data_IF_474140605272
#
_entry.id   IF_474140605272
#
_cell.length_a   1.000
_cell.length_b   1.000
_cell.length_c   1.000
_cell.angle_alpha   90.00
_cell.angle_beta   90.00
_cell.angle_gamma   90.00
#
_symmetry.space_group_name_H-M   'P 1'
#
loop_
_entity.id
_entity.type
_entity.pdbx_description
1 polymer ?
#
# COMPACT_ATOMS: atom_id res chain seq x y z
N UNK A 1 5.60 -19.92 5.15
CA UNK A 1 5.04 -18.58 5.40
C UNK A 1 6.20 -18.31 4.06
N UNK A 2 5.66 -17.20 3.30
CA UNK A 2 6.02 -16.52 2.00
C UNK A 2 6.72 -15.10 2.38
N UNK A 3 7.54 -15.14 1.34
CA UNK A 3 8.43 -13.83 1.38
C UNK A 3 7.22 -13.03 0.64
N UNK A 4 7.67 -11.43 1.37
CA UNK A 4 6.62 -10.34 0.77
C UNK A 4 7.69 -9.10 -0.07
N UNK A 5 7.53 -8.94 -1.16
CA UNK A 5 8.16 -8.01 -1.68
C UNK A 5 7.38 -6.96 -1.57
N UNK A 6 7.74 -5.30 -1.55
CA UNK A 6 6.95 -3.91 -1.87
C UNK A 6 7.93 -3.71 -2.82
N UNK A 7 7.09 -3.17 -3.72
CA UNK A 7 7.54 -2.36 -4.97
C UNK A 7 7.80 -0.85 -4.59
N UNK A 8 8.74 0.14 -5.39
CA UNK A 8 8.24 1.47 -5.20
C UNK A 8 7.42 2.27 -5.74
N UNK A 9 6.60 1.89 -5.84
CA UNK A 9 5.00 2.59 -6.67
C UNK A 9 4.33 2.40 -5.37
N UNK A 10 3.92 0.78 -5.06
CA UNK A 10 3.20 1.00 -3.18
C UNK A 10 3.38 1.53 -2.33
N UNK A 11 4.96 1.96 -2.02
CA UNK A 11 5.55 2.17 -0.94
C UNK A 11 5.37 3.92 -1.45
N UNK A 12 5.72 4.47 -2.37
CA UNK A 12 5.60 5.59 -2.47
C UNK A 12 4.35 6.27 -2.60
N UNK A 13 3.27 5.71 -3.20
CA UNK A 13 1.67 5.75 -2.97
C UNK A 13 1.29 5.92 -1.55
N UNK A 14 1.96 4.83 -1.03
CA UNK A 14 1.45 4.59 0.73
C UNK A 14 1.77 6.32 1.32
N UNK A 15 2.95 6.45 1.36
CA UNK A 15 3.68 7.97 1.47
C UNK A 15 2.58 8.77 1.04
N UNK A 16 2.68 9.25 -0.30
CA UNK A 16 2.13 10.25 -0.53
C UNK A 16 0.99 10.66 -0.24
N UNK A 17 -0.05 9.51 0.13
CA UNK A 17 -1.26 9.40 0.64
C UNK A 17 -1.11 9.97 2.11
N UNK A 18 -0.44 9.70 2.65
CA UNK A 18 -0.37 9.93 4.39
C UNK A 18 0.72 11.50 4.64
N UNK A 19 1.19 11.97 3.58
CA UNK A 19 1.53 13.26 3.45
C UNK A 19 0.67 14.18 2.92
N UNK A 20 -0.74 13.43 2.22
CA UNK A 20 -1.12 14.68 1.80
C UNK A 20 -2.24 14.84 3.11
N UNK A 21 -2.35 14.21 3.74
CA UNK A 21 -3.34 13.86 5.06
C UNK A 21 -2.31 14.00 6.83
N UNK A 22 -1.49 14.83 6.69
CA UNK A 22 -0.50 14.45 7.84
C UNK A 22 -0.82 14.53 9.19
N UNK A 23 -2.12 14.93 9.41
CA UNK A 23 -2.89 15.06 10.54
C UNK A 23 -4.04 13.73 11.12
N UNK A 24 -4.06 13.39 9.84
CA UNK A 24 -5.31 12.56 9.70
C UNK A 24 -5.14 10.60 9.57
N UNK A 25 -5.83 10.11 9.95
CA UNK A 25 -5.20 8.46 9.84
C UNK A 25 -5.74 8.23 8.93
N UNK A 26 -4.71 7.69 7.70
CA UNK A 26 -5.57 7.22 5.97
C UNK A 26 -4.86 5.10 6.05
N UNK A 27 -5.77 5.11 4.86
CA UNK A 27 -5.85 3.42 4.89
C UNK A 27 -5.99 3.01 3.30
N UNK A 28 -5.55 1.74 3.03
CA UNK A 28 -5.93 1.63 1.19
C UNK A 28 -5.45 0.08 1.52
N UNK A 29 -5.91 0.01 -0.08
CA UNK A 29 -5.31 -1.61 -0.37
C UNK A 29 -4.34 -1.47 -0.98
N UNK A 30 -3.84 -3.14 -1.08
CA UNK A 30 -2.56 -3.17 -1.48
C UNK A 30 -3.18 -4.25 -2.48
N UNK A 31 -2.14 -4.47 -4.03
CA UNK A 31 -2.29 -5.33 -5.20
C UNK A 31 -1.02 -5.75 -5.17
N UNK A 32 -1.23 -7.00 -6.31
CA UNK A 32 -0.36 -7.72 -6.28
C UNK A 32 -0.41 -8.70 -7.73
N UNK A 33 0.71 -8.91 -8.61
CA UNK A 33 0.48 -9.55 -9.57
C UNK A 33 -0.47 -10.93 -9.48
N UNK A 34 -1.07 -11.38 -9.95
CA UNK A 34 -1.64 -12.85 -9.92
C UNK A 34 -0.56 -13.96 -10.59
N UNK A 35 0.07 -14.04 -9.68
CA UNK A 35 1.26 -15.27 -9.52
C UNK A 35 0.70 -17.07 -9.87
N UNK A 36 0.75 -17.39 -11.22
CA UNK A 36 0.87 -19.28 -10.61
C UNK A 36 1.41 -19.39 -10.10
N UNK A 37 1.21 -20.14 -9.30
CA UNK A 37 2.39 -21.24 -8.29
C UNK A 37 3.01 -22.34 -8.91
N UNK A 38 4.29 -22.02 -9.42
CA UNK A 38 4.88 -22.99 -10.18
C UNK A 38 5.28 -23.78 -9.09
N UNK A 39 5.64 -25.19 -8.88
CA UNK A 39 5.85 -26.00 -8.17
C UNK A 39 7.38 -25.58 -7.31
N UNK A 40 8.20 -24.98 -8.16
CA UNK A 40 9.75 -25.00 -8.05
C UNK A 40 10.46 -24.07 -7.28
N UNK A 41 9.29 -22.67 -7.31
CA UNK A 41 9.40 -21.18 -6.19
C UNK A 41 8.92 -21.09 -4.71
N UNK A 42 9.89 -20.96 -4.19
CA UNK A 42 9.11 -20.19 -2.98
C UNK A 42 7.96 -19.47 -2.95
N UNK A 43 6.87 -19.04 -2.79
CA UNK A 43 5.83 -18.54 -2.79
C UNK A 43 6.51 -17.00 -2.01
N UNK A 44 6.39 -15.80 -3.16
CA UNK A 44 7.08 -14.43 -2.66
C UNK A 44 5.62 -13.41 -3.39
N UNK A 45 5.00 -13.12 -2.10
CA UNK A 45 4.19 -11.78 -2.48
C UNK A 45 4.66 -10.54 -3.38
N UNK A 46 4.48 -10.57 -4.02
CA UNK A 46 5.34 -8.98 -5.11
C UNK A 46 3.70 -8.55 -4.70
N UNK A 47 3.91 -7.22 -3.89
CA UNK A 47 3.27 -6.08 -3.89
C UNK A 47 3.37 -4.81 -4.88
N UNK A 48 2.72 -4.90 -6.10
CA UNK A 48 3.04 -3.99 -7.18
C UNK A 48 2.38 -2.79 -7.15
N UNK A 49 1.84 -2.78 -6.61
CA UNK A 49 0.92 -1.42 -6.75
C UNK A 49 -0.29 -1.09 -5.09
N UNK A 50 -0.73 -0.29 -5.18
CA UNK A 50 -1.71 0.18 -3.96
C UNK A 50 -2.91 1.06 -4.69
N UNK A 51 -3.83 1.22 -3.54
CA UNK A 51 -4.79 2.07 -3.73
C UNK A 51 -5.20 2.78 -2.37
N UNK A 52 -5.15 4.08 -2.35
CA UNK A 52 -5.62 4.81 -1.31
C UNK A 52 -7.16 4.82 -1.43
N UNK A 53 -7.51 4.62 -0.19
CA UNK A 53 -9.26 4.75 0.18
C UNK A 53 -9.47 5.78 0.43
N UNK A 54 -9.27 6.03 2.04
CA UNK A 54 -10.16 7.33 2.80
C UNK A 54 -8.95 8.00 3.70
N UNK A 55 -8.93 8.83 3.96
CA UNK A 55 -8.54 10.09 4.85
C UNK A 55 -9.52 10.64 5.85
N UNK A 56 -10.37 10.24 5.89
CA UNK A 56 -11.75 10.34 6.63
C UNK A 56 -12.43 9.46 6.86
N UNK A 57 -12.99 9.83 8.31
CA UNK A 57 -13.97 9.04 8.69
C UNK A 57 -13.92 7.19 8.34
N UNK A 58 -12.81 6.87 8.41
CA UNK A 58 -12.71 5.01 8.02
C UNK A 58 -12.92 4.14 8.41
N UNK A 59 -13.83 4.31 9.35
CA UNK A 59 -15.18 3.41 10.21
C UNK A 59 -16.32 3.09 9.65
N UNK A 60 -16.29 3.61 8.53
CA UNK A 60 -18.02 3.95 7.33
C UNK A 60 -17.23 2.84 6.80
N UNK A 61 -18.43 1.52 6.50
CA UNK A 61 -18.64 0.18 6.18
C UNK A 61 -19.27 0.36 4.86
N UNK A 62 -19.74 1.56 4.51
CA UNK A 62 -20.80 1.10 3.47
C UNK A 62 -19.73 2.05 2.78
N UNK A 63 -18.85 2.83 2.26
CA UNK A 63 -17.99 3.11 1.19
C UNK A 63 -16.89 2.29 1.32
N UNK A 64 -16.20 1.91 2.66
CA UNK A 64 -15.03 0.96 2.23
C UNK A 64 -16.04 -0.40 1.19
N UNK A 65 -17.35 -1.15 1.37
CA UNK A 65 -17.86 -2.17 0.81
C UNK A 65 -17.59 -1.98 -1.05
N UNK A 66 -18.00 -0.20 -1.17
CA UNK A 66 -18.03 0.12 -2.48
C UNK A 66 -16.76 0.09 -2.80
N UNK A 67 -15.70 0.30 -2.45
CA UNK A 67 -14.53 0.22 -2.74
C UNK A 67 -13.70 -0.56 -3.14
N UNK A 68 -14.14 -1.34 -2.29
CA UNK A 68 -13.74 -3.37 -2.38
C UNK A 68 -13.97 -3.56 -3.60
N UNK A 69 -15.50 -3.66 -3.83
CA UNK A 69 -15.88 -3.84 -5.01
C UNK A 69 -15.76 -3.48 -5.98
N UNK A 70 -15.38 -1.87 -6.34
CA UNK A 70 -14.68 -1.57 -7.33
C UNK A 70 -13.48 -1.93 -7.83
N UNK A 71 -12.71 -1.75 -6.70
CA UNK A 71 -10.85 -2.23 -6.94
C UNK A 71 -11.10 -3.93 -7.13
N UNK A 72 -11.76 -4.41 -6.41
CA UNK A 72 -11.77 -5.79 -6.82
C UNK A 72 -12.20 -6.25 -8.42
N UNK A 73 -13.02 -5.90 -9.25
CA UNK A 73 -13.38 -5.72 -10.38
C UNK A 73 -12.39 -4.85 -11.83
N UNK A 74 -11.73 -3.80 -10.89
CA UNK A 74 -10.39 -2.84 -11.90
C UNK A 74 -9.58 -4.11 -11.67
N UNK A 75 -8.97 -4.35 -10.80
CA UNK A 75 -7.88 -5.56 -10.26
C UNK A 75 -7.92 -6.64 -11.21
N UNK A 76 -9.04 -7.43 -11.18
CA UNK A 76 -9.41 -8.63 -11.99
C UNK A 76 -9.13 -8.13 -13.20
N UNK A 77 -9.66 -7.63 -14.48
CA UNK A 77 -9.17 -6.43 -15.46
C UNK A 77 -8.14 -6.81 -15.53
N UNK A 78 -7.03 -6.58 -14.80
CA UNK A 78 -5.41 -6.04 -14.79
C UNK A 78 -4.95 -7.52 -14.76
N UNK A 79 -5.48 -8.79 -14.44
CA UNK A 79 -4.47 -9.89 -13.76
C UNK A 79 -4.11 -9.41 -12.14
N UNK A 80 -4.75 -8.28 -11.65
CA UNK A 80 -3.82 -8.21 -10.15
C UNK A 80 -4.94 -9.07 -9.01
N UNK A 81 -4.54 -8.82 -8.18
CA UNK A 81 -5.39 -9.44 -7.26
C UNK A 81 -5.21 -8.90 -5.69
N UNK A 82 -6.33 -8.31 -4.85
CA UNK A 82 -6.36 -8.11 -3.71
C UNK A 82 -4.67 -8.64 -2.45
N UNK A 83 -3.94 -8.06 -2.07
CA UNK A 83 -3.05 -8.52 -1.75
C UNK A 83 -3.15 -8.31 -0.29
N UNK A 84 -4.11 -7.60 0.51
CA UNK A 84 -3.78 -6.72 1.60
C UNK A 84 -4.39 -5.15 1.87
N UNK A 85 -4.35 -4.63 2.89
CA UNK A 85 -4.29 -3.21 3.34
C UNK A 85 -3.28 -2.70 4.07
N UNK A 86 -3.25 -1.19 4.09
CA UNK A 86 -2.61 -0.60 4.71
C UNK A 86 -3.33 0.54 5.63
N UNK A 87 -2.47 0.88 6.40
CA UNK A 87 -2.79 1.74 7.23
C UNK A 87 -1.79 2.54 7.99
N UNK A 88 -2.12 4.25 8.31
CA UNK A 88 -1.33 4.65 9.01
C UNK A 88 -2.28 5.79 10.08
N UNK A 89 -1.72 5.40 11.49
CA UNK A 89 -2.44 5.79 12.42
C UNK A 89 -2.97 7.78 12.72
N UNK A 90 -3.38 8.44 13.24
CA UNK A 90 -3.01 9.57 13.68
C UNK A 90 -2.43 9.66 14.85
N UNK A 91 -2.35 9.33 15.67
CA UNK A 91 -1.02 8.91 16.32
C UNK A 91 0.58 8.96 15.87
N UNK A 92 1.21 9.67 16.76
CA UNK A 92 2.81 9.23 16.20
C UNK A 92 3.07 7.74 16.88
N UNK A 93 2.90 7.58 18.13
CA UNK A 93 3.61 6.66 18.78
C UNK A 93 2.40 5.09 18.78
N UNK A 94 1.15 5.15 17.72
CA UNK A 94 0.80 3.91 17.82
C UNK A 94 0.49 3.39 16.42
N UNK A 95 1.02 2.55 16.45
CA UNK A 95 1.60 1.63 15.83
C UNK A 95 0.73 0.05 15.20
N UNK A 96 -0.42 0.48 16.16
CA UNK A 96 -1.39 -0.97 16.79
C UNK A 96 -2.18 -0.40 14.88
N UNK A 97 -2.52 -2.25 14.75
CA UNK A 97 -3.50 -1.97 13.51
C UNK A 97 -5.56 -1.80 14.11
N UNK A 98 -6.17 -1.37 13.77
CA UNK A 98 -7.47 -0.80 14.31
C UNK A 98 -8.14 -2.12 13.88
N UNK A 99 -9.33 -2.62 15.27
CA UNK A 99 -9.98 -3.51 14.87
C UNK A 99 -10.72 -3.37 13.35
N UNK A 100 -10.83 -2.53 12.62
CA UNK A 100 -11.54 -2.39 11.50
C UNK A 100 -10.13 -3.13 9.85
N UNK A 101 -9.06 -2.55 9.92
CA UNK A 101 -8.11 -2.86 9.46
C UNK A 101 -8.05 -4.69 9.80
N UNK A 102 -7.74 -4.77 10.80
CA UNK A 102 -7.84 -6.19 11.13
C UNK A 102 -9.09 -6.95 10.20
N UNK A 103 -9.90 -6.69 10.41
CA UNK A 103 -11.54 -7.42 10.22
C UNK A 103 -11.21 -7.17 8.55
N UNK A 104 -10.87 -6.09 7.85
CA UNK A 104 -11.12 -5.95 6.70
C UNK A 104 -9.81 -6.54 5.86
N UNK A 105 -8.71 -7.10 6.92
CA UNK A 105 -7.74 -7.79 6.20
C UNK A 105 -8.01 -9.09 6.09
N UNK A 106 -8.80 -9.60 7.37
CA UNK A 106 -9.50 -11.03 7.60
C UNK A 106 -10.14 -11.27 6.36
N UNK A 107 -10.81 -10.72 5.89
CA UNK A 107 -11.75 -10.40 5.07
C UNK A 107 -11.14 -10.83 3.19
N UNK A 108 -10.50 -10.21 3.29
CA UNK A 108 -8.84 -10.24 1.90
C UNK A 108 -7.77 -12.00 2.27
N UNK A 109 -8.02 -11.97 3.35
CA UNK A 109 -7.58 -13.34 3.43
C UNK A 109 -8.08 -14.66 3.93
N UNK A 110 -9.63 -14.47 3.74
CA UNK A 110 -10.23 -15.80 2.88
C UNK A 110 -10.00 -15.52 1.87
N UNK A 111 -10.20 -15.06 0.94
CA UNK A 111 -10.00 -15.00 -0.35
C UNK A 111 -8.61 -15.11 -1.11
N UNK A 112 -7.26 -14.32 -0.39
CA UNK A 112 -6.18 -14.82 -0.41
C UNK A 112 -5.36 -15.32 0.23
N UNK A 113 -4.71 -16.47 1.28
CA UNK A 113 -4.27 -17.02 2.68
C UNK A 113 -3.22 -15.98 2.66
N UNK A 114 -2.20 -15.81 1.77
CA UNK A 114 -1.20 -14.95 1.72
C UNK A 114 -1.56 -13.67 2.12
N UNK A 115 -2.72 -12.24 2.22
CA UNK A 115 -2.64 -11.42 2.17
C UNK A 115 -2.17 -10.72 3.89
N UNK A 116 -1.77 -9.68 3.40
CA UNK A 116 -0.30 -8.51 4.40
C UNK A 116 -1.66 -7.34 5.34
N UNK A 117 -1.27 -6.94 6.53
CA UNK A 117 -1.94 -5.84 6.70
C UNK A 117 -0.31 -5.38 6.79
N UNK A 118 -0.35 -3.90 6.25
CA UNK A 118 0.84 -2.88 6.82
C UNK A 118 0.72 -1.82 7.20
N UNK A 119 1.56 -1.57 8.11
CA UNK A 119 1.26 0.42 9.27
C UNK A 119 2.34 0.48 8.79
N UNK A 120 1.90 1.82 8.08
CA UNK A 120 3.24 2.82 8.65
C UNK A 120 3.38 3.36 9.86
N UNK A 121 4.92 3.37 10.17
CA UNK A 121 5.50 3.78 11.35
C UNK A 121 5.83 5.22 11.54
N UNK A 122 4.79 6.07 11.79
CA UNK A 122 4.69 7.62 11.84
C UNK A 122 5.67 8.70 12.24
N UNK A 123 6.60 7.27 13.52
CA UNK A 123 7.52 7.94 14.07
C UNK A 123 8.78 8.36 13.31
N UNK A 124 8.77 7.73 12.18
CA UNK A 124 10.06 7.04 10.95
C UNK A 124 10.09 7.54 9.91
N UNK A 125 8.32 8.10 9.58
CA UNK A 125 8.14 9.13 8.22
C UNK A 125 8.50 10.41 8.34
N UNK A 126 9.52 10.51 8.13
CA UNK A 126 10.45 11.35 7.36
C UNK A 126 10.69 11.86 5.92
N UNK A 127 11.45 12.81 5.21
CA UNK A 127 11.49 12.79 3.86
C UNK A 127 12.24 12.22 3.72
N UNK A 128 13.36 11.34 3.93
CA UNK A 128 14.68 10.39 3.64
C UNK A 128 15.15 9.65 5.12
N UNK A 129 13.78 8.59 5.28
CA UNK A 129 13.94 7.74 6.32
C UNK A 129 14.93 6.76 5.92
N UNK A 130 15.99 6.78 7.32
CA UNK A 130 17.39 5.32 6.64
C UNK A 130 16.94 3.63 6.35
N UNK A 131 15.56 3.77 7.52
CA UNK A 131 15.15 2.15 7.08
C UNK A 131 13.87 2.61 6.61
N UNK A 132 12.90 1.31 6.20
CA UNK A 132 11.56 1.43 5.67
C UNK A 132 10.88 1.49 7.31
N UNK A 133 10.01 2.75 6.97
CA UNK A 133 9.35 3.42 8.37
C UNK A 133 7.76 2.30 7.65
N UNK A 134 7.94 1.44 7.45
CA UNK A 134 6.83 0.02 7.66
C UNK A 134 7.09 -0.93 8.75
N UNK A 135 5.75 -1.55 9.10
CA UNK A 135 6.01 -2.90 10.38
C UNK A 135 4.94 -3.76 8.94
N UNK A 136 5.15 -4.60 8.52
CA UNK A 136 4.27 -5.72 8.20
C UNK A 136 3.87 -6.69 8.97
N UNK A 137 2.67 -7.23 8.91
CA UNK A 137 1.91 -7.96 9.66
C UNK A 137 1.31 -9.40 8.81
N UNK A 138 1.51 -10.48 9.38
CA UNK A 138 0.60 -11.80 9.10
C UNK A 138 -0.32 -12.28 9.86
N UNK A 139 -1.05 -13.12 9.33
CA UNK A 139 -2.24 -13.92 9.85
C UNK A 139 -1.55 -15.18 10.73
N UNK A 140 -1.32 -15.31 11.81
CA UNK A 140 -1.19 -16.59 12.71
C UNK A 140 -2.35 -16.75 13.43
N UNK A 141 -2.85 -17.99 13.85
CA UNK A 141 -3.75 -18.33 14.61
C UNK A 141 -4.92 -17.11 14.70
N UNK A 142 -5.48 -16.96 13.29
CA UNK A 142 -6.16 -15.55 13.92
C UNK A 142 -5.67 -14.39 14.12
N UNK A 143 -4.64 -14.39 14.75
CA UNK A 143 -4.17 -12.94 14.89
C UNK A 143 -2.95 -12.12 14.18
N UNK A 144 -3.02 -10.93 14.23
CA UNK A 144 -2.13 -10.31 12.95
C UNK A 144 -1.22 -9.97 13.63
N UNK A 145 0.47 -11.02 13.58
CA UNK A 145 1.36 -10.67 13.88
C UNK A 145 2.53 -9.81 13.67
N UNK A 146 3.26 -9.61 13.61
CA UNK A 146 4.72 -8.84 12.97
C UNK A 146 5.49 -9.94 12.20
N UNK A 147 5.65 -9.81 11.24
CA UNK A 147 6.52 -10.58 9.88
C UNK A 147 7.72 -10.76 10.27
N UNK A 148 8.89 -11.49 10.73
CA UNK A 148 9.94 -11.49 10.47
C UNK A 148 10.74 -10.70 9.48
N UNK A 149 10.92 -10.11 9.43
CA UNK A 149 11.90 -8.13 8.64
C UNK A 149 13.00 -9.63 7.67
N UNK A 150 13.24 -10.33 7.83
CA UNK A 150 14.07 -11.07 6.87
C UNK A 150 13.28 -11.91 5.59
N UNK A 151 11.99 -12.01 5.82
CA UNK A 151 11.24 -12.27 4.45
C UNK A 151 10.29 -11.41 4.35
N UNK A 152 10.49 -9.24 4.49
CA UNK A 152 9.88 -8.35 4.12
C UNK A 152 11.21 -7.91 3.06
N UNK A 153 10.76 -8.33 2.01
CA UNK A 153 12.19 -7.86 1.04
C UNK A 153 11.50 -6.45 -0.16
N UNK A 154 12.41 -5.53 -0.40
CA UNK A 154 11.95 -4.41 -1.46
C UNK A 154 12.80 -4.91 -3.07
N UNK A 155 12.30 -4.42 -4.02
CA UNK A 155 12.75 -4.68 -5.15
C UNK A 155 14.22 -3.92 -5.15
N UNK A 156 14.03 -2.80 -4.84
CA UNK A 156 15.12 -1.64 -4.58
C UNK A 156 14.63 -0.64 -3.65
N UNK A 157 15.19 -0.86 -1.97
CA UNK A 157 14.92 0.34 -1.05
C UNK A 157 15.53 1.43 -1.52
N UNK A 158 16.94 1.63 -1.93
CA UNK A 158 17.51 3.13 -1.93
C UNK A 158 16.83 3.99 -3.31
N UNK A 159 16.57 2.92 -4.37
CA UNK A 159 15.99 3.97 -5.34
C UNK A 159 14.59 3.84 -4.82
N UNK A 160 14.04 3.65 -4.21
CA UNK A 160 12.57 3.73 -3.45
C UNK A 160 12.45 4.90 -2.78
N UNK A 161 13.09 4.94 -1.71
CA UNK A 161 13.57 6.12 -0.69
C UNK A 161 13.83 7.12 -1.14
N UNK A 162 14.53 6.78 -2.44
CA UNK A 162 15.43 8.06 -3.16
C UNK A 162 14.16 9.07 -4.17
N UNK A 163 13.51 8.12 -4.56
CA UNK A 163 12.17 8.09 -5.85
C UNK A 163 10.63 9.05 -4.73
N UNK A 164 10.48 8.32 -3.55
CA UNK A 164 9.62 8.76 -2.14
C UNK A 164 10.13 10.61 -2.22
N UNK A 165 11.50 10.49 -1.80
CA UNK A 165 11.71 11.80 -1.38
C UNK A 165 11.65 12.80 -2.35
N UNK A 166 12.08 12.21 -3.70
CA UNK A 166 11.79 13.72 -4.68
C UNK A 166 10.27 14.08 -4.73
N UNK A 167 9.67 13.52 -4.71
CA UNK A 167 8.12 13.31 -4.80
C UNK A 167 7.47 14.00 -3.73
N UNK A 168 7.85 13.91 -2.51
CA UNK A 168 7.80 14.80 -1.37
C UNK A 168 7.81 16.16 -1.59
N UNK A 169 9.54 16.53 -1.94
CA UNK A 169 10.11 17.27 -2.04
C UNK A 169 8.96 18.28 -3.37
N UNK A 170 8.98 17.90 -4.44
CA UNK A 170 8.05 18.05 -5.27
C UNK A 170 6.61 18.54 -5.31
N UNK A 171 6.27 17.82 -3.77
CA UNK A 171 4.88 18.11 -3.23
C UNK A 171 3.56 17.29 -4.26
N UNK A 172 3.93 16.27 -4.79
CA UNK A 172 3.38 15.61 -5.41
C UNK A 172 2.07 14.51 -4.95
N UNK A 173 2.35 14.51 -3.55
CA UNK A 173 0.94 13.99 -2.51
C UNK A 173 0.03 15.08 -2.79
N UNK A 174 0.11 16.47 -3.50
CA UNK A 174 -1.02 17.46 -3.37
C UNK A 174 -2.10 16.83 -5.39
N UNK A 175 -1.20 15.49 -5.53
CA UNK A 175 -1.93 15.50 -7.26
C UNK A 175 -2.16 13.41 -6.65
N UNK A 176 -2.19 13.44 -5.71
CA UNK A 176 -2.74 12.16 -5.17
C UNK A 176 -4.30 11.92 -5.03
N UNK A 177 -5.27 11.19 -5.82
CA UNK A 177 -6.04 10.93 -5.62
C UNK A 177 -6.48 9.57 -4.56
N UNK A 178 -7.42 10.17 -3.53
CA UNK A 178 -7.68 8.98 -3.40
C UNK A 178 -9.41 8.57 -3.10
N UNK A 179 -9.83 7.51 -2.64
CA UNK A 179 -11.34 7.00 -3.01
C UNK A 179 -12.04 8.04 -2.23
N UNK A 180 -12.08 8.81 -0.88
CA UNK A 180 -12.58 9.43 -0.87
C UNK A 180 -12.92 11.02 -1.90
N UNK A 181 -11.65 11.51 -1.90
CA UNK A 181 -11.95 12.67 -3.19
C UNK A 181 -12.21 12.43 -5.00
N UNK A 182 -12.34 10.60 -4.40
CA UNK A 182 -13.57 10.57 -6.19
C UNK A 182 -14.73 10.03 -5.69
N UNK A 183 -15.07 10.14 -4.62
CA UNK A 183 -16.35 10.01 -4.25
C UNK A 183 -16.74 11.45 -4.04
N UNK A 184 -16.29 12.24 -4.04
CA UNK A 184 -16.51 13.62 -3.73
C UNK A 184 -16.67 14.38 -5.30
N UNK A 185 -16.05 13.64 -5.92
CA UNK A 185 -15.74 13.92 -7.49
C UNK A 185 -15.26 12.83 -8.66
N UNK A 186 -16.12 12.33 -9.08
CA UNK A 186 -16.68 11.07 -9.96
C UNK A 186 -15.55 11.09 -10.90
N UNK A 187 -14.86 12.13 -11.23
CA UNK A 187 -13.58 12.36 -12.40
C UNK A 187 -12.58 12.23 -12.17
N UNK A 188 -12.30 12.17 -10.72
CA UNK A 188 -10.72 11.81 -9.80
C UNK A 188 -10.15 10.62 -10.34
N UNK A 189 -9.24 10.38 -10.77
CA UNK A 189 -9.00 9.21 -11.18
C UNK A 189 -8.01 8.29 -9.45
N UNK A 190 -8.91 7.49 -8.93
CA UNK A 190 -8.10 7.03 -7.37
C UNK A 190 -7.07 5.96 -8.15
N UNK A 191 -7.33 5.60 -9.33
CA UNK A 191 -6.28 4.45 -9.60
C UNK A 191 -4.49 5.08 -10.14
N UNK A 192 -4.58 6.57 -10.07
CA UNK A 192 -3.39 7.60 -10.32
C UNK A 192 -2.17 7.22 -11.17
N UNK A 193 -3.15 6.69 -12.53
CA UNK A 193 -2.18 6.47 -13.27
C UNK A 193 -1.24 7.46 -13.92
N UNK A 194 -1.52 9.03 -14.02
CA UNK A 194 -0.55 9.74 -13.98
C UNK A 194 0.80 9.22 -13.19
N UNK A 195 0.33 9.47 -12.37
CA UNK A 195 1.38 8.84 -10.84
C UNK A 195 1.96 7.81 -11.23
N UNK A 196 1.43 7.38 -11.01
CA UNK A 196 2.12 5.34 -11.87
C UNK A 196 3.18 5.97 -12.87
N UNK A 197 2.33 6.63 -13.72
CA UNK A 197 3.49 6.81 -15.09
C UNK A 197 4.87 7.55 -14.48
N UNK A 198 4.65 8.88 -14.03
CA UNK A 198 5.97 9.25 -13.29
C UNK A 198 7.21 8.47 -12.11
N UNK A 199 6.17 7.98 -11.61
CA UNK A 199 6.92 6.54 -10.64
C UNK A 199 7.64 6.39 -11.53
N UNK A 200 6.95 5.15 -12.20
CA UNK A 200 7.76 4.18 -13.54
C UNK A 200 9.08 5.03 -14.24
N UNK A 201 9.09 6.48 -14.54
CA UNK A 201 10.07 6.74 -15.26
C UNK A 201 10.49 7.11 -14.16
N UNK A 202 10.83 7.56 -12.93
CA UNK A 202 11.94 7.62 -12.03
C UNK A 202 12.46 6.54 -11.65
N UNK A 203 11.83 5.49 -11.77
CA UNK A 203 12.58 3.96 -11.40
C UNK A 203 13.25 3.50 -12.72
N UNK A 204 13.12 3.46 -13.86
CA UNK A 204 13.77 3.39 -14.71
C UNK A 204 15.21 4.53 -15.14
N UNK A 205 14.98 5.61 -14.97
CA UNK A 205 16.04 6.58 -14.55
C UNK A 205 17.06 5.97 -13.53
N UNK A 206 16.44 5.64 -12.68
CA UNK A 206 17.11 4.87 -11.25
C UNK A 206 18.08 3.47 -12.19
N UNK A 207 17.75 2.92 -12.29
CA UNK A 207 17.72 1.24 -13.07
C UNK A 207 18.69 1.36 -13.99
N UNK A 208 19.56 2.82 -14.50
CA UNK A 208 20.24 2.87 -15.66
C UNK A 208 19.47 3.09 -17.37
N UNK A 209 18.62 2.53 -17.24
CA UNK A 209 17.52 1.67 -18.40
C UNK A 209 17.09 3.12 -19.64
N UNK A 210 17.69 4.30 -19.38
CA UNK A 210 17.16 5.64 -19.94
C UNK A 210 18.24 5.93 -21.22
#
# INVERSE_FOLDING_TARGET
MGEVEISARAYVKMCLHAARYPHAAVNGLLLAQRRQATASQPECLCITDCIPLFHSHLSLTVMLEVALNQVDIWSSELNLLLAGYYQANSGLDDKSASFLAQKTVGRIAELYEGAVLIMLDNRKFTINPRVPPVIVLEQKDRQWIPKDKNLVMWSDWESSRHICKTLLEDKAYSQLVDFDAHLDDIREDWTNQQLNTKIAQLVSVANGSA
#
